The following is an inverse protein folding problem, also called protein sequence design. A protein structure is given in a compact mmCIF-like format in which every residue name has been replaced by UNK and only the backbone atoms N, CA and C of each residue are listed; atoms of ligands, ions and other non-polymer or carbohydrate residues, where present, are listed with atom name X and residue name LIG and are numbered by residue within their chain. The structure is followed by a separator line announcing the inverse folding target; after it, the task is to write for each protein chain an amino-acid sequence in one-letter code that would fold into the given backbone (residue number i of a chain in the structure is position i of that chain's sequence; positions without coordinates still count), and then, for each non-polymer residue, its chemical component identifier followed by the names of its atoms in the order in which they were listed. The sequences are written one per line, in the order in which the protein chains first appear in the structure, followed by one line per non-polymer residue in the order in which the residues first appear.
data_IF_730350850966
#
_entry.id   IF_730350850966
#
_cell.length_a   1.000
_cell.length_b   1.000
_cell.length_c   1.000
_cell.angle_alpha   90.00
_cell.angle_beta   90.00
_cell.angle_gamma   90.00
#
_symmetry.space_group_name_H-M   'P 1'
#
loop_
_entity.id
_entity.type
_entity.pdbx_description
1 polymer ?
#
# COMPACT_ATOMS: atom_id res chain seq x y z
N UNK A 1 -6.72 -13.48 -4.69
CA UNK A 1 -5.71 -12.36 -5.70
C UNK A 1 -6.49 -11.92 -6.76
N UNK A 2 -6.35 -10.47 -6.95
CA UNK A 2 -6.89 -9.62 -8.02
C UNK A 2 -6.41 -8.91 -9.07
N UNK A 3 -6.74 -8.95 -10.31
CA UNK A 3 -6.15 -8.05 -11.36
C UNK A 3 -7.03 -7.38 -12.09
N UNK A 4 -6.47 -5.79 -11.43
CA UNK A 4 -7.47 -5.39 -12.35
C UNK A 4 -6.92 -4.42 -13.67
N UNK A 5 -7.75 -4.90 -14.38
CA UNK A 5 -7.71 -4.03 -15.80
C UNK A 5 -8.21 -2.68 -15.94
N UNK A 6 -7.99 -1.47 -16.47
CA UNK A 6 -8.66 0.21 -16.43
C UNK A 6 -8.39 -0.14 -18.09
N UNK A 7 -9.72 -0.25 -18.53
CA UNK A 7 -9.62 0.46 -20.19
C UNK A 7 -9.83 2.09 -20.36
N UNK A 8 -11.06 2.14 -19.57
CA UNK A 8 -11.47 3.94 -18.99
C UNK A 8 -11.41 4.17 -18.05
N UNK A 9 -11.10 5.36 -17.44
CA UNK A 9 -11.01 5.95 -16.04
C UNK A 9 -11.82 7.50 -17.09
N UNK A 10 -12.88 7.95 -17.16
CA UNK A 10 -13.59 9.72 -17.38
C UNK A 10 -14.15 10.05 -16.51
N UNK A 11 -13.96 11.00 -15.89
CA UNK A 11 -14.88 11.81 -15.02
C UNK A 11 -15.59 13.20 -15.71
N UNK A 12 -16.31 13.42 -15.37
CA UNK A 12 -17.26 14.92 -15.58
C UNK A 12 -17.46 15.82 -14.34
N UNK A 13 -16.53 16.74 -14.26
CA UNK A 13 -16.62 17.81 -13.22
C UNK A 13 -18.11 18.74 -13.12
N UNK A 14 -18.52 18.49 -14.14
CA UNK A 14 -19.69 19.48 -14.32
C UNK A 14 -20.72 19.40 -15.54
N UNK A 15 -21.80 19.13 -15.46
CA UNK A 15 -23.04 18.97 -16.27
C UNK A 15 -22.49 20.21 -17.75
N UNK A 16 -22.07 19.71 -19.00
CA UNK A 16 -21.90 20.23 -19.87
C UNK A 16 -20.42 20.79 -19.91
N UNK A 17 -19.04 20.34 -19.12
CA UNK A 17 -18.07 20.35 -19.16
C UNK A 17 -17.23 19.41 -19.80
N UNK A 18 -15.98 19.59 -20.49
CA UNK A 18 -14.97 18.68 -21.26
C UNK A 18 -14.91 17.30 -19.79
N UNK A 19 -14.89 16.06 -20.87
CA UNK A 19 -14.75 14.67 -19.96
C UNK A 19 -13.25 14.62 -19.44
N UNK A 20 -12.70 14.55 -18.33
CA UNK A 20 -11.21 14.29 -18.23
C UNK A 20 -10.92 13.13 -18.78
N UNK A 21 -9.89 12.30 -19.05
CA UNK A 21 -9.52 10.97 -19.26
C UNK A 21 -8.18 10.90 -18.38
N UNK A 22 -8.34 10.01 -16.98
CA UNK A 22 -7.35 9.84 -16.11
C UNK A 22 -6.36 8.67 -17.15
N UNK A 23 -6.62 7.74 -17.05
CA UNK A 23 -5.72 7.05 -18.09
C UNK A 23 -4.86 7.34 -19.03
N UNK A 24 -5.16 9.07 -19.71
CA UNK A 24 -4.69 9.43 -20.27
C UNK A 24 -3.74 11.11 -19.62
N UNK A 25 -3.82 11.28 -18.39
CA UNK A 25 -3.12 11.85 -17.42
C UNK A 25 -3.72 13.05 -17.40
N UNK A 26 -5.11 12.95 -17.71
CA UNK A 26 -5.62 14.27 -17.16
C UNK A 26 -6.19 14.05 -15.28
N UNK A 27 -6.01 14.86 -14.88
CA UNK A 27 -6.04 14.59 -13.05
C UNK A 27 -7.16 15.37 -12.36
N UNK A 28 -8.08 14.78 -11.83
CA UNK A 28 -8.87 15.42 -10.61
C UNK A 28 -8.19 15.55 -9.32
N UNK A 29 -7.15 14.93 -8.34
CA UNK A 29 -6.11 14.74 -7.46
C UNK A 29 -4.70 14.75 -8.23
N UNK A 30 -3.70 14.74 -6.78
CA UNK A 30 -2.49 14.66 -6.88
C UNK A 30 -1.79 13.27 -7.21
N UNK A 31 -2.32 12.46 -8.01
CA UNK A 31 -1.79 11.25 -8.54
C UNK A 31 -2.39 11.12 -9.51
N UNK A 32 -1.63 9.94 -10.39
CA UNK A 32 -2.10 9.82 -11.90
C UNK A 32 -3.15 7.98 -11.43
N UNK A 33 -3.81 7.51 -12.35
CA UNK A 33 -4.51 6.45 -12.46
C UNK A 33 -3.50 5.12 -12.68
N UNK A 34 -3.51 4.53 -12.46
CA UNK A 34 -2.34 3.17 -12.98
C UNK A 34 -3.72 2.32 -13.49
N UNK A 35 -3.03 1.85 -14.96
CA UNK A 35 -3.93 0.87 -15.84
C UNK A 35 -4.10 -0.50 -15.19
N UNK A 36 -2.73 -0.91 -14.60
CA UNK A 36 -3.06 -2.25 -13.41
C UNK A 36 -2.96 -2.07 -12.34
N UNK A 37 -3.52 -2.94 -11.85
CA UNK A 37 -2.95 -3.23 -10.38
C UNK A 37 -3.51 -4.63 -9.61
N UNK A 38 -2.27 -5.29 -9.27
CA UNK A 38 -2.64 -6.38 -8.24
C UNK A 38 -3.00 -6.50 -7.23
N UNK A 39 -4.01 -7.00 -6.36
CA UNK A 39 -3.96 -7.08 -5.03
C UNK A 39 -3.83 -8.59 -4.85
N UNK A 40 -3.44 -9.38 -3.71
CA UNK A 40 -3.06 -10.29 -3.03
C UNK A 40 -3.24 -10.37 -1.16
N UNK A 41 -3.75 -11.18 -0.71
CA UNK A 41 -3.66 -11.72 0.68
C UNK A 41 -3.37 -12.95 0.73
N UNK A 42 -3.12 -13.26 1.59
CA UNK A 42 -2.51 -15.01 1.61
C UNK A 42 -2.14 -15.41 2.84
N UNK A 43 -2.51 -16.51 3.31
CA UNK A 43 -2.09 -16.92 5.01
C UNK A 43 -1.97 -18.36 5.11
N UNK A 44 -1.02 -18.91 6.05
CA UNK A 44 -1.17 -20.29 6.72
C UNK A 44 -1.61 -20.07 8.25
N UNK A 45 -2.06 -21.06 8.65
CA UNK A 45 -2.22 -21.32 9.93
C UNK A 45 -2.20 -22.79 10.72
N UNK A 46 -1.35 -23.15 11.60
CA UNK A 46 -1.07 -24.84 12.10
C UNK A 46 -0.81 -24.17 13.40
N UNK A 47 -1.75 -25.19 14.36
CA UNK A 47 -1.47 -25.70 15.79
C UNK A 47 -0.81 -24.01 16.68
N UNK A 48 -1.64 -22.89 16.39
CA UNK A 48 -1.56 -21.74 16.77
C UNK A 48 -0.58 -20.93 16.18
N UNK A 49 0.23 -21.46 15.36
CA UNK A 49 1.13 -20.76 14.91
C UNK A 49 0.47 -20.09 13.49
N UNK A 50 0.39 -18.56 12.88
CA UNK A 50 0.22 -18.33 11.46
C UNK A 50 1.17 -17.04 11.23
N UNK A 51 0.79 -17.43 9.83
CA UNK A 51 1.74 -16.29 8.92
C UNK A 51 0.21 -15.74 7.73
N UNK A 52 0.96 -14.01 7.75
CA UNK A 52 -0.16 -13.85 6.95
C UNK A 52 0.63 -12.42 5.90
N UNK A 53 0.51 -12.41 4.82
CA UNK A 53 0.99 -11.52 3.67
C UNK A 53 0.09 -11.00 3.13
N UNK A 54 -0.11 -9.41 3.20
CA UNK A 54 -0.89 -9.05 2.07
C UNK A 54 -0.43 -7.83 0.92
N UNK A 55 -0.40 -7.91 -0.24
CA UNK A 55 0.37 -7.18 -1.26
C UNK A 55 -0.24 -6.53 -2.52
N UNK A 56 -0.07 -4.99 -2.19
CA UNK A 56 -0.97 -4.69 -3.36
C UNK A 56 0.37 -3.56 -4.55
N UNK A 57 0.29 -4.31 -6.06
CA UNK A 57 1.18 -3.58 -7.20
C UNK A 57 0.20 -2.83 -7.61
N UNK A 58 1.04 -1.44 -8.26
CA UNK A 58 0.31 -0.60 -8.92
C UNK A 58 1.08 -0.37 -9.90
N UNK A 59 1.01 -0.14 -11.20
CA UNK A 59 1.69 0.34 -12.50
C UNK A 59 1.82 1.65 -12.76
N UNK A 60 2.57 1.93 -13.41
CA UNK A 60 3.16 3.15 -13.89
C UNK A 60 1.94 3.80 -14.30
N UNK A 61 1.67 5.21 -13.80
CA UNK A 61 0.88 6.20 -13.94
C UNK A 61 1.19 7.71 -14.69
N UNK A 62 0.67 8.06 -15.19
CA UNK A 62 0.94 9.79 -15.30
C UNK A 62 0.33 11.23 -15.05
N UNK A 63 0.47 12.16 -15.08
CA UNK A 63 -0.66 13.31 -14.86
C UNK A 63 0.00 14.42 -15.50
N UNK A 64 -0.81 14.51 -16.53
CA UNK A 64 -0.35 16.15 -17.43
C UNK A 64 0.28 17.05 -16.55
N UNK A 65 0.54 18.50 -16.92
CA UNK A 65 0.87 19.69 -16.35
C UNK A 65 -0.60 20.28 -16.95
N UNK A 66 -0.71 21.39 -16.21
CA UNK A 66 -1.53 22.35 -16.93
C UNK A 66 -1.28 23.50 -17.48
N UNK A 67 -0.56 23.00 -18.11
CA UNK A 67 0.41 24.09 -18.96
C UNK A 67 0.85 25.28 -18.54
N UNK A 68 0.21 25.72 -17.23
CA UNK A 68 0.78 27.21 -16.72
C UNK A 68 2.24 26.92 -16.44
N UNK A 69 2.68 28.69 -16.07
CA UNK A 69 4.14 28.55 -15.68
C UNK A 69 4.33 27.66 -14.61
N UNK A 70 5.36 26.66 -14.57
CA UNK A 70 5.49 26.11 -12.92
C UNK A 70 4.94 24.57 -12.79
N UNK A 71 4.11 24.23 -14.08
CA UNK A 71 3.36 23.06 -13.82
C UNK A 71 4.31 22.07 -14.87
N UNK A 72 4.41 21.07 -14.78
CA UNK A 72 5.36 19.89 -15.57
C UNK A 72 4.34 18.97 -15.93
N UNK A 73 4.65 17.43 -16.66
CA UNK A 73 4.12 16.31 -16.54
C UNK A 73 4.77 15.69 -15.42
N UNK A 74 4.22 14.56 -14.68
CA UNK A 74 4.41 13.80 -14.05
C UNK A 74 4.43 12.37 -14.22
N UNK A 75 5.25 11.94 -14.19
CA UNK A 75 5.60 10.06 -14.01
C UNK A 75 5.73 9.70 -12.83
N UNK A 76 4.57 8.98 -12.63
CA UNK A 76 4.32 8.06 -11.02
C UNK A 76 5.01 6.43 -11.42
N UNK A 77 6.09 6.06 -10.92
CA UNK A 77 6.50 4.86 -11.00
C UNK A 77 6.04 3.87 -10.30
N UNK A 78 5.72 2.86 -10.64
CA UNK A 78 5.32 1.21 -10.12
C UNK A 78 5.69 1.43 -8.92
N UNK A 79 4.69 0.86 -7.72
CA UNK A 79 4.77 0.47 -6.63
C UNK A 79 4.60 -0.96 -6.50
N UNK A 80 5.27 -1.10 -5.30
CA UNK A 80 4.70 -2.92 -4.64
C UNK A 80 4.27 -2.90 -2.96
N UNK A 81 3.39 -2.44 -2.73
CA UNK A 81 3.83 -2.48 -0.85
C UNK A 81 3.15 -3.85 -0.52
N UNK A 82 4.17 -4.64 0.36
CA UNK A 82 3.97 -5.44 0.88
C UNK A 82 3.76 -5.57 2.47
N UNK A 83 3.02 -6.32 3.14
CA UNK A 83 2.69 -6.30 4.55
C UNK A 83 2.80 -7.98 5.32
N UNK A 84 3.98 -7.83 6.04
CA UNK A 84 3.68 -9.14 6.80
C UNK A 84 3.21 -9.17 8.29
N UNK A 85 2.65 -10.33 8.53
CA UNK A 85 2.13 -10.02 10.05
C UNK A 85 2.57 -11.79 10.11
N UNK A 86 3.01 -11.95 11.40
CA UNK A 86 3.40 -13.66 11.78
C UNK A 86 3.00 -13.77 13.76
N UNK A 87 2.38 -14.63 13.67
CA UNK A 87 1.57 -14.61 14.88
C UNK A 87 1.33 -15.82 15.45
N UNK A 88 2.05 -15.93 17.13
CA UNK A 88 1.51 -17.33 17.81
C UNK A 88 0.25 -17.16 18.80
N UNK A 89 -0.73 -17.65 18.39
CA UNK A 89 -1.93 -18.36 19.67
C UNK A 89 -1.36 -18.69 21.10
N UNK A 90 -0.85 -18.17 21.86
CA UNK A 90 -0.55 -18.83 22.84
C UNK A 90 -1.07 -19.87 24.13
N UNK A 91 -2.33 -19.23 23.89
CA UNK A 91 -3.64 -19.90 24.65
C UNK A 91 -3.96 -21.29 23.68
N UNK A 92 -2.83 -21.58 22.70
CA UNK A 92 -3.56 -22.84 21.97
C UNK A 92 -1.98 -23.62 22.11
N UNK A 93 -1.26 -23.21 23.15
CA UNK A 93 0.26 -23.65 23.48
C UNK A 93 -0.12 -24.44 24.51
N UNK A 94 -0.99 -25.83 24.44
CA UNK A 94 -1.43 -26.43 26.11
C UNK A 94 -0.01 -26.08 27.02
N UNK A 95 1.55 -26.56 26.42
CA UNK A 95 2.23 -26.60 27.54
C UNK A 95 2.69 -25.59 28.43
N UNK A 96 2.26 -24.38 27.58
CA UNK A 96 2.49 -22.99 28.24
C UNK A 96 1.37 -22.78 29.30
N UNK A 97 0.45 -22.77 29.07
CA UNK A 97 -0.95 -22.30 29.51
C UNK A 97 -0.74 -23.18 30.88
N UNK A 98 -0.80 -24.17 30.96
CA UNK A 98 -0.37 -25.45 32.01
C UNK A 98 0.68 -24.62 33.30
N UNK A 99 1.86 -24.04 32.27
CA UNK A 99 2.63 -23.59 33.57
C UNK A 99 2.23 -22.10 33.72
N UNK A 100 1.33 -21.36 33.07
CA UNK A 100 1.22 -19.84 33.12
C UNK A 100 -0.40 -19.71 32.81
N UNK A 101 -1.36 -19.88 33.16
CA UNK A 101 -2.79 -19.69 32.94
C UNK A 101 -3.38 -18.39 32.31
N UNK A 102 -2.47 -17.20 32.59
CA UNK A 102 -2.20 -16.23 32.23
C UNK A 102 -2.11 -16.05 30.48
N UNK A 103 -1.90 -17.05 29.81
CA UNK A 103 -1.89 -17.14 28.51
C UNK A 103 -3.21 -17.61 27.50
N UNK A 104 -3.86 -17.94 28.87
CA UNK A 104 -5.46 -18.52 27.83
C UNK A 104 -5.39 -17.17 27.48
N UNK A 105 -6.26 -17.12 26.10
CA UNK A 105 -6.31 -16.32 25.42
C UNK A 105 -6.07 -15.03 24.79
N UNK A 106 -3.90 -15.37 24.93
CA UNK A 106 -3.07 -14.60 24.46
C UNK A 106 -2.28 -14.60 23.34
N UNK A 107 -2.24 -13.89 22.63
CA UNK A 107 -1.68 -13.76 21.06
C UNK A 107 -0.30 -12.88 21.06
N UNK A 108 0.74 -13.02 20.61
CA UNK A 108 2.28 -12.44 20.22
C UNK A 108 1.97 -12.58 19.45
N UNK A 109 2.00 -11.30 18.34
CA UNK A 109 2.18 -10.61 16.97
C UNK A 109 3.79 -10.37 16.80
N UNK A 110 3.91 -10.44 15.85
CA UNK A 110 5.20 -9.90 14.55
C UNK A 110 4.74 -9.29 13.05
N UNK A 111 4.75 -7.75 13.18
CA UNK A 111 4.61 -6.90 11.67
C UNK A 111 5.50 -6.31 11.46
N UNK A 112 5.50 -6.35 9.83
CA UNK A 112 6.25 -5.80 9.12
C UNK A 112 5.44 -4.92 7.69
N UNK A 113 5.41 -3.84 8.21
CA UNK A 113 4.22 -2.68 7.01
C UNK A 113 5.52 -2.10 5.90
N UNK A 114 5.17 -2.53 4.90
CA UNK A 114 5.82 -2.15 3.82
C UNK A 114 7.57 -3.07 3.61
N UNK A 115 7.09 -3.90 4.07
CA UNK A 115 8.70 -5.13 3.92
C UNK A 115 9.70 -4.92 3.06
N UNK A 116 9.36 -4.10 1.61
CA UNK A 116 10.08 -3.99 0.84
C UNK A 116 10.96 -2.35 1.04
N UNK A 117 10.73 -2.10 2.22
CA UNK A 117 10.72 -0.46 1.95
C UNK A 117 10.71 0.57 0.76
N UNK A 118 9.78 0.02 -0.22
CA UNK A 118 9.40 0.47 -1.47
C UNK A 118 8.86 1.37 -1.51
N UNK A 119 9.23 2.76 -2.01
CA UNK A 119 7.90 4.31 -2.19
C UNK A 119 8.10 4.81 -3.39
N UNK A 120 6.97 4.92 -3.93
CA UNK A 120 6.73 5.52 -5.19
C UNK A 120 7.47 6.52 -5.80
N UNK A 121 8.21 6.32 -6.54
CA UNK A 121 9.01 7.15 -7.69
C UNK A 121 8.42 8.45 -7.74
N UNK A 122 8.08 9.91 -8.38
CA UNK A 122 7.80 10.25 -8.96
C UNK A 122 8.76 11.47 -9.66
N UNK A 123 8.90 11.51 -11.07
CA UNK A 123 9.76 12.86 -11.28
C UNK A 123 8.74 13.49 -12.46
N UNK A 124 9.14 14.63 -12.89
CA UNK A 124 9.27 15.67 -14.21
C UNK A 124 9.29 15.41 -15.41
N UNK A 125 9.11 16.25 -16.34
CA UNK A 125 9.94 15.98 -17.53
C UNK A 125 11.52 15.95 -17.33
N UNK A 126 12.31 16.66 -16.82
CA UNK A 126 13.51 16.14 -16.83
C UNK A 126 14.12 15.29 -15.62
N UNK A 127 12.85 14.36 -15.46
CA UNK A 127 13.69 13.11 -14.95
C UNK A 127 13.71 13.16 -13.68
N UNK A 128 13.71 14.63 -12.94
CA UNK A 128 13.88 14.76 -11.06
C UNK A 128 12.99 14.77 -10.68
N UNK A 129 12.88 14.38 -9.13
CA UNK A 129 12.04 13.91 -8.36
C UNK A 129 11.55 15.27 -7.84
N UNK A 130 10.16 16.12 -8.08
CA UNK A 130 9.65 17.36 -7.31
C UNK A 130 9.77 17.44 -5.97
N UNK A 131 10.04 18.83 -5.24
CA UNK A 131 10.30 18.88 -3.67
C UNK A 131 9.06 18.15 -3.35
N UNK A 132 7.65 18.16 -3.58
CA UNK A 132 6.38 17.76 -3.06
C UNK A 132 6.43 16.40 -3.17
N UNK A 133 7.26 15.45 -4.25
CA UNK A 133 7.39 14.20 -3.90
C UNK A 133 8.54 13.66 -3.36
N UNK A 134 9.78 14.28 -2.82
CA UNK A 134 10.53 13.67 -2.09
C UNK A 134 9.84 12.53 -1.29
N UNK A 135 10.82 11.29 -0.97
CA UNK A 135 10.10 10.47 0.11
C UNK A 135 9.43 11.34 1.42
N UNK A 136 10.62 11.64 2.04
CA UNK A 136 9.88 12.42 3.41
C UNK A 136 8.87 13.49 3.55
N UNK A 137 8.24 13.72 1.89
CA UNK A 137 7.34 14.57 2.35
C UNK A 137 5.84 13.87 1.89
N UNK A 138 6.24 12.15 1.23
CA UNK A 138 4.75 11.05 0.51
C UNK A 138 4.65 10.66 1.91
N UNK A 139 5.53 9.52 2.44
CA UNK A 139 5.81 8.64 2.79
C UNK A 139 7.24 8.40 3.91
N UNK A 140 7.45 9.02 5.34
CA UNK A 140 8.40 9.66 6.14
C UNK A 140 8.69 8.68 7.06
N UNK A 141 7.39 7.39 6.81
CA UNK A 141 8.05 6.31 7.93
C UNK A 141 8.56 5.40 6.87
N UNK A 142 8.63 5.20 6.29
CA UNK A 142 9.21 4.07 5.36
C UNK A 142 8.83 2.42 5.49
N UNK A 143 9.16 1.48 5.39
CA UNK A 143 8.98 0.71 6.56
C UNK A 143 9.25 0.49 8.32
N UNK A 144 7.95 -0.11 8.80
CA UNK A 144 7.38 0.01 9.92
C UNK A 144 7.58 -1.46 10.43
N UNK A 145 8.20 -1.86 11.51
CA UNK A 145 8.15 -3.29 12.39
C UNK A 145 7.78 -3.07 13.70
N UNK A 146 6.51 -4.31 14.14
CA UNK A 146 6.04 -3.66 15.03
C UNK A 146 6.08 -5.19 15.85
N UNK A 147 5.75 -5.43 17.44
CA UNK A 147 5.76 -6.43 18.17
C UNK A 147 4.17 -5.89 18.93
N UNK A 148 3.26 -6.76 19.04
CA UNK A 148 1.95 -7.12 19.31
C UNK A 148 1.81 -7.55 20.30
N UNK A 149 1.45 -7.71 21.85
CA UNK A 149 0.59 -8.76 22.22
C UNK A 149 -0.90 -8.26 22.73
N UNK A 150 -1.55 -9.25 22.59
CA UNK A 150 -3.12 -9.23 22.74
C UNK A 150 -3.42 -9.92 24.25
N UNK A 151 -4.06 -9.76 25.06
CA UNK A 151 -4.70 -10.77 26.12
C UNK A 151 -6.41 -10.11 26.00
N UNK A 152 -7.24 -11.20 26.10
CA UNK A 152 -8.70 -11.11 26.05
C UNK A 152 -8.90 -11.84 27.46
N UNK A 153 -9.99 -11.40 28.61
CA UNK A 153 -9.96 -11.11 30.12
C UNK A 153 -11.46 -12.20 29.81
#
# INVERSE_FOLDING_TARGET
MYHTWRFTDTVRIAPGSAELNQLSGDAIGAGGVPRHAIEFEGGVFKNGYGLRLQGEWNAPARVNGSGLPGSSDLRFGSTFDLGLRAFVNLGQQESLVQKAPFFKNARLSFTVDNLLDQRQRVTDDSGQVPLAYQAAYRQPQGRVVGIDFRKMF
#
